data_IF_147957315013
#
_entry.id   IF_147957315013
#
_cell.length_a   1.000
_cell.length_b   1.000
_cell.length_c   1.000
_cell.angle_alpha   90.00
_cell.angle_beta   90.00
_cell.angle_gamma   90.00
#
_symmetry.space_group_name_H-M   'P 1'
#
loop_
_entity.id
_entity.type
_entity.pdbx_description
1 polymer ?
#
# COMPACT_ATOMS: atom_id res chain seq x y z
N UNK A 1 22.14 -9.96 11.95
CA UNK A 1 20.73 -10.94 12.10
C UNK A 1 19.87 -10.57 11.54
N UNK A 2 19.70 -11.35 10.55
CA UNK A 2 18.84 -11.27 8.64
C UNK A 2 17.33 -11.51 9.29
N UNK A 3 16.41 -9.84 9.72
CA UNK A 3 15.07 -10.05 9.87
C UNK A 3 14.46 -9.93 8.77
N UNK A 4 13.55 -10.83 8.84
CA UNK A 4 12.85 -11.84 7.66
C UNK A 4 11.77 -10.45 7.58
N UNK A 5 11.07 -9.98 6.47
CA UNK A 5 9.58 -9.07 6.39
C UNK A 5 8.58 -9.86 7.07
N UNK A 6 7.78 -9.46 7.73
CA UNK A 6 6.60 -9.73 8.48
C UNK A 6 7.08 -10.26 10.07
N UNK A 7 8.77 -10.93 10.42
CA UNK A 7 9.07 -10.67 11.50
C UNK A 7 8.58 -9.76 12.51
N UNK A 8 8.46 -9.87 13.84
CA UNK A 8 8.21 -8.76 14.52
C UNK A 8 9.40 -8.62 15.56
N UNK A 9 9.53 -7.50 15.95
CA UNK A 9 11.04 -7.10 16.64
C UNK A 9 10.57 -5.95 17.45
N UNK A 10 11.22 -5.48 18.24
CA UNK A 10 11.15 -5.05 19.76
C UNK A 10 12.46 -3.76 19.10
N UNK A 11 12.34 -2.55 19.21
CA UNK A 11 13.46 -1.55 19.20
C UNK A 11 12.82 -0.22 19.77
N UNK A 12 14.04 0.36 20.37
CA UNK A 12 13.63 1.78 20.76
C UNK A 12 12.31 1.70 21.90
N UNK A 13 12.14 -0.09 22.61
CA UNK A 13 10.95 0.52 23.83
C UNK A 13 9.52 0.31 23.10
N UNK A 14 9.54 0.03 21.94
CA UNK A 14 8.50 -0.48 21.14
C UNK A 14 8.66 -1.70 20.41
N UNK A 15 7.09 -2.21 20.25
CA UNK A 15 6.89 -3.38 19.61
C UNK A 15 6.59 -3.13 17.44
N UNK A 16 7.73 -3.42 16.70
CA UNK A 16 6.98 -3.41 15.22
C UNK A 16 7.10 -4.35 14.79
N UNK A 17 6.85 -4.45 13.36
CA UNK A 17 6.80 -5.64 11.75
C UNK A 17 7.80 -4.66 10.87
N UNK A 18 8.77 -5.84 11.19
CA UNK A 18 9.75 -5.39 9.75
C UNK A 18 8.89 -5.61 8.37
N UNK A 19 9.33 -4.43 7.46
CA UNK A 19 8.60 -4.42 6.18
C UNK A 19 9.46 -4.89 5.05
N UNK A 20 8.79 -5.19 4.03
CA UNK A 20 9.89 -5.20 2.99
C UNK A 20 11.11 -3.97 2.51
N UNK A 21 12.68 -3.99 2.44
CA UNK A 21 13.39 -3.48 1.93
C UNK A 21 14.12 -3.39 0.80
N UNK A 22 14.36 -2.34 0.00
CA UNK A 22 15.31 -2.33 -1.07
C UNK A 22 16.76 -2.95 -0.83
N UNK A 23 17.04 -2.19 0.48
CA UNK A 23 18.24 -1.74 0.91
C UNK A 23 18.46 -2.77 2.01
N UNK A 24 19.30 -3.53 2.05
CA UNK A 24 20.23 -4.42 2.80
C UNK A 24 20.47 -4.05 4.07
N UNK A 25 21.04 -2.80 4.45
CA UNK A 25 21.71 -2.05 4.92
C UNK A 25 20.47 -0.99 6.34
N UNK A 26 19.45 -1.34 5.18
CA UNK A 26 18.30 -0.35 5.65
C UNK A 26 17.25 -0.83 6.41
N UNK A 27 16.84 -1.02 7.52
CA UNK A 27 15.57 -2.40 8.01
C UNK A 27 14.69 -1.06 7.80
N UNK A 28 13.62 -1.52 7.58
CA UNK A 28 12.50 -0.88 7.41
C UNK A 28 11.36 -1.37 8.25
N UNK A 29 10.46 -0.80 9.64
CA UNK A 29 10.32 -0.80 10.91
C UNK A 29 8.60 -0.15 10.79
N UNK A 30 7.73 -0.73 10.62
CA UNK A 30 6.30 0.11 11.24
C UNK A 30 5.66 -0.21 12.71
N UNK A 31 5.17 0.62 13.40
CA UNK A 31 4.87 -0.05 14.51
C UNK A 31 3.62 -0.95 14.63
N UNK A 32 3.76 -1.72 15.40
CA UNK A 32 2.42 -2.61 15.62
C UNK A 32 1.43 -1.46 16.40
N UNK A 33 0.05 -1.92 15.53
CA UNK A 33 -0.88 -0.47 15.79
C UNK A 33 -0.93 0.81 15.16
N UNK A 34 0.48 1.13 14.79
CA UNK A 34 0.82 2.41 13.91
C UNK A 34 0.10 2.36 12.74
N UNK A 35 0.22 3.89 12.23
CA UNK A 35 0.24 4.01 10.90
C UNK A 35 0.99 3.86 9.66
N UNK A 36 0.71 3.91 8.39
CA UNK A 36 2.03 4.15 7.38
C UNK A 36 3.00 5.24 7.60
N UNK A 37 2.30 6.61 8.06
CA UNK A 37 3.07 7.63 8.34
C UNK A 37 3.99 7.43 9.30
N UNK A 38 4.10 6.64 10.47
CA UNK A 38 5.22 5.82 11.46
C UNK A 38 6.15 5.30 10.60
N UNK A 39 6.40 4.73 9.51
CA UNK A 39 6.93 3.96 9.04
C UNK A 39 8.82 4.66 9.31
N UNK A 40 9.26 3.65 10.16
CA UNK A 40 10.59 4.36 10.48
C UNK A 40 11.69 3.42 9.46
N UNK A 41 13.19 4.12 9.05
CA UNK A 41 14.31 3.63 8.42
C UNK A 41 15.33 3.54 9.33
N UNK A 42 15.96 2.15 9.76
CA UNK A 42 17.03 1.93 10.50
C UNK A 42 18.30 1.43 10.31
N UNK A 43 19.23 2.73 9.76
CA UNK A 43 20.39 2.58 9.10
C UNK A 43 21.51 1.45 9.69
N UNK A 44 21.73 0.49 10.10
CA UNK A 44 22.16 -0.35 10.50
C UNK A 44 23.62 -0.16 11.08
N UNK A 45 24.09 0.17 9.72
CA UNK A 45 25.47 0.60 10.12
C UNK A 45 26.11 1.71 10.51
N UNK A 46 25.06 2.75 11.36
CA UNK A 46 25.49 3.24 12.17
C UNK A 46 25.47 3.07 13.66
N UNK A 47 24.84 1.86 14.10
CA UNK A 47 25.28 1.09 15.08
C UNK A 47 24.96 1.87 16.42
N UNK A 48 24.19 2.57 16.43
CA UNK A 48 23.52 3.09 17.96
C UNK A 48 23.34 2.04 18.49
N UNK A 49 23.71 2.63 20.45
CA UNK A 49 23.55 1.22 21.36
C UNK A 49 21.73 1.31 21.53
N UNK A 50 21.43 2.28 21.16
CA UNK A 50 19.45 1.98 21.38
C UNK A 50 18.58 1.33 20.09
N UNK A 51 19.78 1.59 18.90
CA UNK A 51 19.12 0.61 17.81
C UNK A 51 19.37 -0.85 17.74
N UNK A 52 19.80 -1.27 18.83
CA UNK A 52 19.79 -2.65 18.73
C UNK A 52 18.07 -3.63 18.82
N UNK A 53 18.30 -3.91 17.61
CA UNK A 53 17.30 -4.68 17.46
C UNK A 53 16.66 -6.31 17.89
N UNK A 54 15.82 -6.39 18.67
CA UNK A 54 15.62 -7.92 19.64
C UNK A 54 14.49 -8.67 18.72
N UNK A 55 14.33 -9.60 18.40
CA UNK A 55 13.03 -10.44 18.44
C UNK A 55 12.04 -10.58 19.15
N UNK A 56 10.48 -10.00 19.03
CA UNK A 56 9.40 -10.01 19.89
C UNK A 56 8.39 -10.91 19.27
N UNK A 57 7.51 -11.10 20.28
CA UNK A 57 6.90 -12.11 20.26
C UNK A 57 5.12 -12.15 20.81
N UNK A 58 4.55 -12.00 20.20
CA UNK A 58 2.95 -12.22 21.14
C UNK A 58 3.29 -13.44 22.20
N UNK A 59 2.69 -13.38 23.48
CA UNK A 59 2.70 -14.43 24.36
C UNK A 59 1.65 -15.27 23.67
N UNK A 60 1.45 -16.58 23.97
CA UNK A 60 0.28 -17.34 23.63
C UNK A 60 -0.55 -17.19 24.65
N UNK A 61 -2.35 -17.19 24.20
CA UNK A 61 -3.27 -16.90 25.10
C UNK A 61 -3.19 -18.24 26.24
N UNK A 62 -3.34 -17.32 27.54
CA UNK A 62 -3.41 -18.77 28.69
C UNK A 62 -5.03 -19.04 28.63
N UNK A 63 -5.57 -20.67 29.38
CA UNK A 63 -6.96 -20.64 29.88
C UNK A 63 -7.63 -19.92 30.99
N UNK A 64 -6.62 -18.72 31.67
CA UNK A 64 -7.35 -17.59 32.27
C UNK A 64 -7.17 -16.67 31.92
N UNK A 65 -6.69 -16.35 30.06
CA UNK A 65 -6.72 -15.42 29.34
C UNK A 65 -8.20 -14.87 29.04
N UNK A 66 -9.31 -14.90 29.75
CA UNK A 66 -10.72 -14.79 29.47
C UNK A 66 -10.23 -13.14 29.07
N UNK A 67 -10.55 -12.50 27.92
CA UNK A 67 -10.51 -10.99 27.34
C UNK A 67 -11.85 -10.55 27.63
N UNK A 68 -12.03 -9.70 28.20
CA UNK A 68 -14.02 -9.14 27.94
C UNK A 68 -14.81 -8.97 26.63
N UNK A 69 -15.40 -8.85 26.69
CA UNK A 69 -16.56 -9.40 25.60
C UNK A 69 -16.42 -7.68 24.31
N UNK A 70 -16.18 -6.76 25.20
CA UNK A 70 -15.96 -5.20 23.95
C UNK A 70 -14.26 -5.56 23.04
N UNK A 71 -13.51 -6.89 23.70
CA UNK A 71 -12.27 -6.80 22.59
C UNK A 71 -12.44 -8.06 21.85
N UNK A 72 -13.27 -8.72 22.38
CA UNK A 72 -13.48 -9.94 21.45
C UNK A 72 -14.63 -9.11 20.30
N UNK A 73 -15.26 -8.48 20.80
CA UNK A 73 -16.40 -7.57 19.68
C UNK A 73 -15.34 -6.98 18.90
N UNK A 74 -14.41 -5.95 19.25
CA UNK A 74 -13.38 -5.24 18.62
C UNK A 74 -12.49 -6.03 17.55
N UNK A 75 -12.01 -7.20 18.07
CA UNK A 75 -11.32 -8.14 17.38
C UNK A 75 -12.15 -9.03 16.25
N UNK A 76 -13.61 -9.40 16.68
CA UNK A 76 -14.38 -9.88 15.27
C UNK A 76 -15.06 -8.93 14.35
N UNK A 77 -14.77 -7.42 14.50
CA UNK A 77 -14.91 -6.60 13.72
C UNK A 77 -13.52 -5.75 13.08
N UNK A 78 -13.03 -5.92 13.67
CA UNK A 78 -11.31 -5.75 13.08
C UNK A 78 -10.96 -6.53 12.18
N UNK A 79 -11.06 -8.14 12.11
CA UNK A 79 -10.94 -9.47 11.16
C UNK A 79 -12.02 -9.02 10.00
N UNK A 80 -13.17 -9.52 10.29
CA UNK A 80 -14.11 -8.82 9.61
C UNK A 80 -13.88 -7.81 8.34
N UNK A 81 -13.46 -6.35 8.73
CA UNK A 81 -13.33 -5.53 8.43
C UNK A 81 -11.85 -5.67 7.46
N UNK A 82 -11.25 -6.60 8.05
CA UNK A 82 -9.58 -6.45 7.46
C UNK A 82 -10.01 -7.85 5.94
N UNK A 83 -10.69 -8.47 6.17
CA UNK A 83 -11.09 -9.37 5.25
C UNK A 83 -12.15 -8.61 4.06
N UNK A 84 -12.40 -7.65 4.51
CA UNK A 84 -12.90 -6.63 2.59
C UNK A 84 -11.65 -6.84 2.08
N UNK A 85 -10.65 -6.44 2.33
CA UNK A 85 -8.94 -6.51 1.33
C UNK A 85 -8.43 -7.90 0.67
N UNK A 86 -9.60 -8.42 0.86
CA UNK A 86 -9.10 -10.36 -0.09
C UNK A 86 -10.45 -10.87 -0.70
N UNK A 87 -11.31 -10.61 -0.27
CA UNK A 87 -12.55 -11.17 -0.75
C UNK A 87 -13.09 -10.35 -1.98
N UNK A 88 -12.27 -11.03 -3.03
CA UNK A 88 -12.70 -10.58 -4.34
C UNK A 88 -11.72 -11.03 -5.34
N UNK A 89 -11.62 -10.90 -6.77
CA UNK A 89 -10.72 -11.51 -7.73
C UNK A 89 -9.76 -10.63 -7.65
N UNK A 90 -9.72 -8.97 -7.55
CA UNK A 90 -9.41 -7.97 -7.40
C UNK A 90 -9.55 -7.58 -5.98
N UNK A 91 -7.65 -6.78 -5.87
CA UNK A 91 -7.06 -6.87 -4.20
C UNK A 91 -7.67 -5.03 -4.06
N UNK A 92 -7.27 -4.41 -4.96
CA UNK A 92 -7.62 -2.98 -5.52
C UNK A 92 -9.34 -2.66 -4.82
N UNK A 93 -10.56 -3.37 -5.10
CA UNK A 93 -11.58 -3.17 -4.83
C UNK A 93 -12.10 -2.16 -3.53
N UNK A 94 -11.33 -3.10 -2.38
CA UNK A 94 -11.73 -2.78 -1.22
C UNK A 94 -11.19 -1.16 -0.73
N UNK A 95 -10.26 -0.61 -1.36
CA UNK A 95 -9.69 0.43 -0.86
C UNK A 95 -10.11 1.46 -2.14
N UNK A 96 -11.38 1.17 -2.97
CA UNK A 96 -11.88 2.31 -3.93
C UNK A 96 -12.94 3.12 -3.14
N UNK A 97 -13.28 4.60 -3.37
CA UNK A 97 -14.00 4.66 -2.59
C UNK A 97 -15.43 5.14 -3.39
N UNK A 98 -15.61 4.52 -4.17
CA UNK A 98 -16.16 4.29 -5.23
C UNK A 98 -16.75 2.86 -5.81
N UNK A 99 -17.66 2.49 -6.73
CA UNK A 99 -18.13 1.59 -7.09
C UNK A 99 -17.15 1.27 -8.66
N UNK A 100 -16.97 0.34 -9.31
CA UNK A 100 -16.31 0.83 -10.53
C UNK A 100 -17.58 0.15 -11.25
N UNK A 101 -18.21 0.34 -12.42
CA UNK A 101 -19.25 -0.19 -13.53
C UNK A 101 -18.83 -1.02 -14.41
N UNK A 102 -19.51 -2.31 -14.29
CA UNK A 102 -19.00 -3.95 -15.03
C UNK A 102 -18.10 -3.41 -15.90
N UNK A 103 -18.29 -2.68 -17.35
CA UNK A 103 -17.56 -2.34 -18.17
C UNK A 103 -16.06 -1.64 -18.14
N UNK A 104 -16.12 -0.89 -16.61
CA UNK A 104 -14.77 -0.16 -16.49
C UNK A 104 -13.90 -1.61 -15.81
N UNK A 105 -14.02 -2.84 -15.46
CA UNK A 105 -13.42 -3.74 -14.94
C UNK A 105 -12.84 -4.62 -16.39
N UNK A 106 -12.87 -4.22 -17.41
CA UNK A 106 -12.76 -5.22 -18.86
C UNK A 106 -11.57 -4.76 -18.73
N UNK A 107 -10.96 -3.36 -18.34
CA UNK A 107 -9.65 -3.21 -19.16
C UNK A 107 -8.62 -4.04 -18.05
N UNK A 108 -8.90 -4.09 -16.92
CA UNK A 108 -8.30 -4.62 -15.44
C UNK A 108 -7.78 -5.81 -15.96
N UNK A 109 -9.31 -6.88 -16.75
CA UNK A 109 -9.17 -7.84 -16.53
C UNK A 109 -8.44 -8.33 -18.02
N UNK A 110 -8.13 -7.46 -18.83
CA UNK A 110 -7.43 -7.85 -19.51
C UNK A 110 -5.80 -7.45 -19.39
N UNK A 111 -5.65 -6.33 -18.83
CA UNK A 111 -4.30 -6.15 -17.99
C UNK A 111 -3.64 -7.56 -17.30
N UNK A 112 -4.50 -7.68 -16.35
CA UNK A 112 -3.93 -8.80 -15.74
C UNK A 112 -4.02 -10.66 -16.00
N UNK A 113 -4.37 -10.55 -17.94
CA UNK A 113 -4.35 -11.77 -18.35
C UNK A 113 -2.67 -11.65 -19.31
N UNK A 114 -2.18 -10.40 -19.27
CA UNK A 114 -0.79 -10.27 -19.85
C UNK A 114 0.17 -10.85 -19.26
N UNK A 115 1.48 -11.22 -19.95
CA UNK A 115 2.00 -11.89 -19.15
C UNK A 115 3.53 -11.11 -19.66
N UNK A 116 4.50 -10.67 -18.85
CA UNK A 116 5.39 -9.64 -19.02
C UNK A 116 4.98 -8.34 -18.90
N UNK A 117 5.84 -7.27 -19.44
CA UNK A 117 5.57 -5.93 -18.91
C UNK A 117 3.71 -5.48 -19.73
N UNK A 118 2.82 -5.05 -19.07
CA UNK A 118 1.50 -4.31 -19.46
C UNK A 118 1.87 -3.30 -20.48
N UNK A 119 1.11 -3.16 -21.58
CA UNK A 119 0.79 -2.42 -22.76
C UNK A 119 -0.60 -2.66 -23.16
N UNK A 120 -0.81 -1.92 -23.12
CA UNK A 120 -2.70 -1.46 -23.12
C UNK A 120 -3.00 0.02 -23.55
N UNK A 121 -3.88 -0.02 -24.84
CA UNK A 121 -4.50 1.15 -25.31
C UNK A 121 -6.26 0.93 -24.82
N UNK A 122 -6.33 2.62 -23.86
CA UNK A 122 -7.93 2.24 -23.58
C UNK A 122 -8.39 3.21 -24.22
N UNK A 123 -9.37 3.27 -25.18
CA UNK A 123 -9.60 4.24 -26.43
C UNK A 123 -11.26 4.34 -26.58
N UNK A 124 -12.17 4.56 -25.63
CA UNK A 124 -13.42 4.10 -25.26
C UNK A 124 -14.33 5.62 -25.58
N UNK A 125 -15.36 5.79 -25.50
CA UNK A 125 -15.39 7.29 -25.93
C UNK A 125 -15.79 8.08 -24.53
N UNK A 126 -15.59 9.44 -25.08
CA UNK A 126 -15.47 10.61 -24.25
C UNK A 126 -16.45 10.11 -23.01
N UNK A 127 -15.95 10.26 -21.61
CA UNK A 127 -17.00 10.32 -20.83
C UNK A 127 -17.31 9.09 -19.92
N UNK A 128 -16.83 7.86 -21.25
CA UNK A 128 -16.93 6.99 -20.46
C UNK A 128 -16.17 6.63 -19.01
N UNK A 129 -15.40 6.36 -18.93
CA UNK A 129 -14.37 6.92 -17.77
C UNK A 129 -12.72 5.98 -17.62
N UNK A 130 -11.93 6.63 -18.54
CA UNK A 130 -10.84 5.78 -19.53
C UNK A 130 -9.83 6.40 -18.31
N UNK A 131 -9.62 7.49 -17.66
CA UNK A 131 -9.20 7.44 -16.47
C UNK A 131 -9.29 6.89 -15.15
N UNK A 132 -10.90 6.54 -15.01
CA UNK A 132 -10.65 5.42 -13.80
C UNK A 132 -10.41 3.68 -14.50
N UNK A 133 -10.72 3.40 -15.73
CA UNK A 133 -9.86 2.43 -15.89
C UNK A 133 -8.17 1.81 -15.87
N UNK A 134 -7.74 3.25 -16.25
CA UNK A 134 -6.35 3.51 -16.24
C UNK A 134 -5.75 3.27 -14.69
N UNK A 135 -6.70 3.70 -13.75
CA UNK A 135 -5.99 4.29 -12.08
C UNK A 135 -6.51 2.68 -11.41
N UNK A 136 -7.51 2.47 -12.18
CA UNK A 136 -8.10 0.61 -11.42
C UNK A 136 -7.13 -0.02 -11.80
N UNK A 137 -6.31 -0.01 -12.70
CA UNK A 137 -5.19 -0.91 -13.20
C UNK A 137 -3.88 -0.75 -12.39
N UNK A 138 -3.77 0.44 -12.21
CA UNK A 138 -2.62 0.90 -11.50
C UNK A 138 -2.39 0.55 -10.16
N UNK A 139 -4.10 1.01 -9.37
CA UNK A 139 -4.02 0.33 -8.40
C UNK A 139 -4.48 -0.94 -8.13
N UNK A 140 -4.49 -1.81 -8.65
CA UNK A 140 -4.52 -3.37 -8.86
C UNK A 140 -2.88 -3.94 -9.17
N UNK A 141 -2.46 -3.35 -10.07
CA UNK A 141 -0.56 -3.15 -9.94
C UNK A 141 0.03 -3.20 -8.56
N UNK A 142 -0.01 -1.94 -8.13
CA UNK A 142 0.07 -1.59 -6.45
C UNK A 142 0.03 -2.42 -5.53
N UNK A 143 -1.58 -2.75 -5.19
CA UNK A 143 -1.70 -3.56 -3.91
C UNK A 143 -1.17 -4.93 -4.36
N UNK A 144 -0.92 -5.50 -5.71
CA UNK A 144 -0.38 -6.89 -5.74
C UNK A 144 1.31 -6.93 -5.94
N UNK A 145 1.72 -5.42 -5.57
CA UNK A 145 2.87 -5.89 -5.61
C UNK A 145 4.02 -5.89 -6.35
N UNK A 146 3.43 -5.77 -7.39
CA UNK A 146 4.18 -5.68 -8.94
C UNK A 146 4.67 -4.88 -9.70
N UNK A 147 4.23 -3.44 -9.19
CA UNK A 147 4.69 -2.31 -9.19
C UNK A 147 5.25 -1.19 -8.03
N UNK A 148 6.17 -0.57 -8.33
CA UNK A 148 6.27 0.34 -6.74
C UNK A 148 6.20 1.99 -6.86
N UNK A 149 6.03 1.85 -8.16
CA UNK A 149 6.30 3.46 -8.36
C UNK A 149 4.96 3.44 -10.06
N UNK A 150 4.73 5.12 -10.04
CA UNK A 150 3.94 5.09 -11.32
C UNK A 150 4.42 6.77 -11.62
N UNK A 151 4.18 6.99 -12.71
CA UNK A 151 3.83 8.22 -13.74
C UNK A 151 2.68 8.27 -14.73
N UNK A 152 2.36 9.56 -14.59
CA UNK A 152 1.41 10.32 -15.22
C UNK A 152 1.60 10.95 -16.05
N UNK A 153 1.94 10.89 -17.30
CA UNK A 153 1.93 11.78 -18.17
C UNK A 153 0.51 12.47 -18.55
N UNK A 154 0.42 13.51 -18.75
CA UNK A 154 -0.84 14.41 -19.14
C UNK A 154 -0.78 15.88 -19.25
N UNK A 155 -1.82 16.49 -19.70
CA UNK A 155 -1.41 17.82 -19.85
C UNK A 155 -1.36 18.94 -18.87
N UNK A 156 -0.98 19.94 -19.09
CA UNK A 156 -0.91 20.62 -17.85
C UNK A 156 -2.02 20.85 -17.30
N UNK A 157 -3.13 21.06 -18.02
CA UNK A 157 -4.05 21.52 -17.01
C UNK A 157 -5.38 20.79 -16.60
N UNK A 158 -4.86 18.91 -16.86
CA UNK A 158 -5.50 18.02 -16.22
C UNK A 158 -4.46 17.58 -14.83
N UNK A 159 -3.30 18.04 -15.01
CA UNK A 159 -2.48 17.41 -13.64
C UNK A 159 -3.71 17.62 -12.20
N UNK A 160 -4.30 18.65 -12.06
CA UNK A 160 -4.89 18.48 -10.51
C UNK A 160 -6.17 18.05 -10.76
N UNK A 161 -6.71 17.77 -11.68
CA UNK A 161 -7.98 17.04 -12.07
C UNK A 161 -7.12 15.69 -11.79
N UNK A 162 -6.27 15.19 -12.17
CA UNK A 162 -5.80 13.21 -12.29
C UNK A 162 -5.30 13.19 -10.56
N UNK A 163 -4.78 14.63 -9.90
CA UNK A 163 -4.07 14.37 -8.67
C UNK A 163 -5.91 14.11 -7.81
N UNK A 164 -6.79 14.58 -7.51
CA UNK A 164 -7.63 15.03 -7.39
C UNK A 164 -8.21 13.45 -7.65
N UNK A 165 -8.71 12.85 -8.51
CA UNK A 165 -8.89 11.22 -9.24
C UNK A 165 -8.08 10.21 -8.49
N UNK A 166 -6.95 10.32 -8.14
CA UNK A 166 -6.17 9.66 -7.42
C UNK A 166 -6.37 9.83 -6.53
N UNK A 167 -6.36 10.83 -5.12
CA UNK A 167 -6.27 11.15 -4.09
C UNK A 167 -7.93 10.50 -3.49
N UNK A 168 -8.71 11.05 -4.32
CA UNK A 168 -10.22 11.00 -3.64
C UNK A 168 -10.88 9.84 -3.86
N UNK A 169 -10.44 9.41 -4.82
CA UNK A 169 -10.96 8.05 -5.52
C UNK A 169 -10.00 7.16 -5.00
N UNK A 170 -9.29 6.79 -5.19
CA UNK A 170 -7.78 5.65 -5.11
C UNK A 170 -7.42 5.77 -3.79
N UNK A 171 -6.89 7.19 -3.11
CA UNK A 171 -6.50 6.86 -1.54
C UNK A 171 -5.24 6.86 -2.34
N UNK A 172 -4.39 7.98 -3.06
CA UNK A 172 -2.67 7.69 -3.68
C UNK A 172 -2.79 9.05 -3.52
N UNK A 173 -1.54 9.62 -2.74
CA UNK A 173 -1.24 11.29 -3.19
C UNK A 173 -0.31 10.83 -3.94
N UNK A 174 -0.41 11.69 -4.85
CA UNK A 174 0.92 11.87 -5.97
C UNK A 174 1.43 13.56 -6.35
N UNK A 175 2.58 13.92 -6.48
CA UNK A 175 3.16 15.11 -6.40
C UNK A 175 3.15 15.27 -7.78
N UNK A 176 2.62 16.55 -8.40
CA UNK A 176 2.48 17.04 -9.42
C UNK A 176 4.16 17.46 -9.93
N UNK A 177 4.59 17.02 -10.95
CA UNK A 177 5.57 17.75 -11.32
C UNK A 177 5.62 18.38 -12.50
N UNK A 178 6.14 19.58 -12.46
CA UNK A 178 6.38 20.59 -13.48
C UNK A 178 8.31 20.60 -13.70
N UNK A 179 8.49 21.54 -14.73
CA UNK A 179 9.33 21.94 -15.20
C UNK A 179 10.45 22.42 -14.51
N UNK A 180 9.52 23.85 -13.65
CA UNK A 180 10.24 23.80 -12.39
C UNK A 180 10.81 23.03 -11.30
N UNK A 181 10.06 21.78 -10.90
CA UNK A 181 9.59 21.04 -9.83
C UNK A 181 10.55 19.38 -9.67
N UNK A 182 11.41 19.67 -11.31
CA UNK A 182 12.02 18.23 -12.19
C UNK A 182 13.02 17.53 -10.57
N UNK A 183 13.50 18.31 -10.03
CA UNK A 183 14.71 17.73 -8.67
C UNK A 183 13.90 17.43 -7.81
N UNK A 184 12.79 17.09 -7.93
CA UNK A 184 12.17 16.41 -6.87
C UNK A 184 11.97 14.38 -7.53
N UNK A 185 12.03 14.33 -8.56
CA UNK A 185 12.41 13.06 -8.82
C UNK A 185 13.35 12.15 -8.17
N UNK A 186 14.44 12.98 -7.91
CA UNK A 186 15.75 12.32 -7.67
C UNK A 186 15.77 11.68 -6.34
N UNK A 187 14.58 12.11 -5.61
CA UNK A 187 14.31 11.85 -4.29
C UNK A 187 13.96 9.98 -4.46
#
# INVERSE_FOLDING_TARGET
MEFKAGSLVRLRHRDWVVLPSPNRDLLLLKPLGGSEAEITGVYLPLNFAEDRVETTSFPLPAADDLGDFTSARLLYNAVRLSFRNGAGPFRSLARLSFRPRAYQMVPLILALRQEGPLRLLIADDVGVGKTIEALLILRELLDRGEIRRFAVVVLPHLCEQWQAELRDKFGIEAVIIRSNTQARLDR
#
